data_IF_696062151500
#
_entry.id   IF_696062151500
#
_cell.length_a   1.000
_cell.length_b   1.000
_cell.length_c   1.000
_cell.angle_alpha   90.00
_cell.angle_beta   90.00
_cell.angle_gamma   90.00
#
_symmetry.space_group_name_H-M   'P 1'
#
loop_
_entity.id
_entity.type
_entity.pdbx_description
1 polymer ?
#
# COMPACT_ATOMS: atom_id res chain seq x y z
N UNK A 1 37.15 53.22 42.82
CA UNK A 1 35.71 53.08 43.58
C UNK A 1 35.46 52.01 42.76
N UNK A 2 34.72 51.83 41.72
CA UNK A 2 34.48 50.56 41.00
C UNK A 2 34.87 48.99 41.21
N UNK A 3 35.69 48.91 41.23
CA UNK A 3 36.77 48.01 41.48
C UNK A 3 36.28 47.29 42.95
N UNK A 4 36.39 48.14 44.22
CA UNK A 4 36.05 47.86 45.52
C UNK A 4 34.43 47.42 45.50
N UNK A 5 33.35 47.86 45.18
CA UNK A 5 32.04 47.12 44.81
C UNK A 5 31.98 45.89 44.31
N UNK A 6 32.94 45.87 43.05
CA UNK A 6 32.60 44.47 42.37
C UNK A 6 33.04 43.26 43.70
N UNK A 7 34.45 43.73 44.43
CA UNK A 7 35.06 42.06 44.97
C UNK A 7 33.63 42.19 46.00
N UNK A 8 32.93 43.08 46.67
CA UNK A 8 32.37 43.28 47.85
C UNK A 8 31.28 42.30 47.48
N UNK A 9 30.70 42.68 46.40
CA UNK A 9 29.22 41.80 45.83
C UNK A 9 29.90 40.02 45.28
N UNK A 10 31.51 39.97 44.82
CA UNK A 10 31.50 38.53 44.59
C UNK A 10 31.78 38.10 45.97
N UNK A 11 32.53 38.38 47.12
CA UNK A 11 32.77 37.98 48.70
C UNK A 11 31.08 37.73 49.11
N UNK A 12 29.93 38.83 49.19
CA UNK A 12 28.43 37.95 49.01
C UNK A 12 27.75 37.56 48.59
N UNK A 13 28.36 37.16 46.86
CA UNK A 13 27.79 36.16 46.28
C UNK A 13 28.35 34.72 46.61
N UNK A 14 29.59 34.53 46.93
CA UNK A 14 30.48 33.95 47.49
C UNK A 14 30.11 32.97 48.34
N UNK A 15 29.26 33.92 49.63
CA UNK A 15 29.10 33.49 51.11
C UNK A 15 27.71 33.27 50.44
N UNK A 16 26.72 33.46 49.85
CA UNK A 16 25.39 33.38 49.79
C UNK A 16 25.37 31.77 48.92
N UNK A 17 26.04 31.46 47.88
CA UNK A 17 26.25 30.28 47.41
C UNK A 17 26.92 29.68 48.29
N UNK A 18 27.49 29.09 48.68
CA UNK A 18 28.66 28.34 50.04
C UNK A 18 27.26 27.98 51.29
N UNK A 19 26.39 29.34 51.13
CA UNK A 19 25.24 28.12 51.94
C UNK A 19 24.02 27.91 51.67
N UNK A 20 24.00 28.40 50.50
CA UNK A 20 22.44 27.79 49.34
C UNK A 20 23.41 26.84 48.74
N UNK A 21 24.22 26.67 48.70
CA UNK A 21 24.66 24.73 48.33
C UNK A 21 24.76 24.19 49.45
N UNK A 22 25.04 24.32 50.47
CA UNK A 22 25.35 23.47 51.72
C UNK A 22 24.31 22.94 52.08
N UNK A 23 22.72 24.00 52.24
CA UNK A 23 21.31 23.47 52.56
C UNK A 23 20.63 22.72 51.66
N UNK A 24 21.02 23.30 50.25
CA UNK A 24 20.73 22.43 49.33
C UNK A 24 20.90 20.66 49.74
N UNK A 25 22.55 20.55 49.45
CA UNK A 25 23.36 19.23 49.83
C UNK A 25 22.75 18.87 50.96
N UNK A 26 22.26 19.01 51.91
CA UNK A 26 21.96 18.32 53.15
C UNK A 26 20.75 17.62 53.30
N UNK A 27 19.40 18.40 52.39
CA UNK A 27 18.04 18.26 52.35
C UNK A 27 18.03 17.82 50.79
N UNK A 28 18.70 17.52 50.07
CA UNK A 28 18.88 16.42 48.86
C UNK A 28 18.32 15.10 48.61
N UNK A 29 17.76 14.88 48.31
CA UNK A 29 17.24 12.89 48.05
C UNK A 29 17.92 12.49 47.52
N UNK A 30 19.02 13.36 46.91
CA UNK A 30 20.29 12.65 45.58
C UNK A 30 21.55 11.69 46.36
N UNK A 31 21.01 10.67 46.60
CA UNK A 31 22.30 9.68 47.10
C UNK A 31 23.29 10.24 47.01
N UNK A 32 24.22 10.30 47.95
CA UNK A 32 25.62 10.35 47.55
C UNK A 32 26.10 12.30 47.65
N UNK A 33 25.22 12.86 47.39
CA UNK A 33 25.67 14.85 47.13
C UNK A 33 25.52 14.80 48.70
N UNK A 34 25.12 14.69 49.44
CA UNK A 34 24.91 15.14 51.41
C UNK A 34 26.81 14.94 51.45
N UNK A 35 26.88 13.82 51.24
CA UNK A 35 28.41 12.98 51.40
C UNK A 35 29.95 14.13 50.98
N UNK A 36 29.56 15.29 49.79
CA UNK A 36 30.17 16.29 49.06
C UNK A 36 30.61 17.61 49.91
N UNK A 37 29.30 17.78 50.88
CA UNK A 37 29.62 18.71 51.54
C UNK A 37 29.54 18.43 53.27
N UNK A 38 29.22 17.66 53.42
CA UNK A 38 29.42 16.96 54.73
C UNK A 38 30.19 17.66 55.87
N UNK A 39 30.07 18.38 56.93
CA UNK A 39 31.02 18.79 58.11
C UNK A 39 32.19 18.15 58.54
N UNK A 40 32.98 18.56 58.81
CA UNK A 40 34.22 17.37 59.25
C UNK A 40 34.53 16.51 58.66
N UNK A 41 34.14 15.61 57.24
CA UNK A 41 34.67 14.92 56.21
C UNK A 41 35.91 15.51 55.90
N UNK A 42 37.25 14.56 55.62
CA UNK A 42 38.01 15.28 54.80
C UNK A 42 38.39 15.12 53.84
N UNK A 43 38.89 16.00 52.46
CA UNK A 43 38.67 16.51 51.29
C UNK A 43 39.00 15.13 50.47
N UNK A 44 39.61 14.28 50.55
CA UNK A 44 39.78 13.29 49.78
C UNK A 44 38.58 12.33 49.61
N UNK A 45 37.97 12.36 50.66
CA UNK A 45 36.49 11.70 50.70
C UNK A 45 35.75 12.60 50.39
N UNK A 46 35.36 13.44 50.16
CA UNK A 46 34.56 14.12 49.64
C UNK A 46 34.89 14.40 47.81
N UNK A 47 35.70 14.09 47.05
CA UNK A 47 36.04 14.29 46.17
C UNK A 47 36.03 12.59 45.47
N UNK A 48 35.99 11.56 46.62
CA UNK A 48 35.94 10.50 46.19
C UNK A 48 34.20 10.50 45.79
N UNK A 49 33.42 10.99 46.72
CA UNK A 49 31.97 10.80 46.18
C UNK A 49 31.40 11.94 45.75
N UNK A 50 32.16 12.95 44.99
CA UNK A 50 31.77 13.77 43.93
C UNK A 50 32.22 12.94 42.62
N UNK A 51 33.47 12.31 42.64
CA UNK A 51 33.83 11.33 41.25
C UNK A 51 32.52 10.08 41.38
N UNK A 52 32.27 9.44 42.66
CA UNK A 52 31.45 8.26 42.51
C UNK A 52 29.78 8.95 42.14
N UNK A 53 29.61 9.63 42.47
CA UNK A 53 28.25 10.54 41.99
C UNK A 53 28.15 11.29 40.90
N UNK A 54 29.06 11.76 40.36
CA UNK A 54 29.41 11.82 38.78
C UNK A 54 29.91 10.97 37.46
N UNK A 55 30.41 9.83 37.86
CA UNK A 55 30.04 8.75 37.13
C UNK A 55 29.34 7.89 36.97
N UNK A 56 28.22 8.14 38.15
CA UNK A 56 27.09 7.45 38.29
C UNK A 56 25.48 8.39 37.46
N UNK A 57 26.27 9.77 37.80
CA UNK A 57 25.44 10.23 36.72
C UNK A 57 25.21 10.24 35.19
N UNK A 58 26.32 10.14 35.16
CA UNK A 58 27.18 10.15 33.87
C UNK A 58 26.57 8.51 33.38
N UNK A 59 26.65 7.66 34.20
CA UNK A 59 26.07 6.22 33.32
C UNK A 59 24.83 6.16 33.38
N UNK A 60 23.96 7.24 34.39
CA UNK A 60 22.80 6.56 34.62
C UNK A 60 21.97 7.47 33.01
N UNK A 61 22.95 8.78 32.94
CA UNK A 61 22.30 9.36 31.29
C UNK A 61 22.96 8.75 30.20
N UNK A 62 23.83 7.84 30.37
CA UNK A 62 24.04 6.98 29.25
C UNK A 62 22.45 6.01 29.08
N UNK A 63 22.60 4.89 29.98
CA UNK A 63 21.59 4.00 30.27
C UNK A 63 20.46 4.35 29.44
N UNK A 64 19.77 5.93 30.25
CA UNK A 64 18.15 6.31 30.25
C UNK A 64 18.45 7.09 28.14
N UNK A 65 19.30 7.27 27.65
CA UNK A 65 19.29 7.81 26.47
C UNK A 65 19.09 6.80 25.89
N UNK A 66 20.19 5.39 25.97
CA UNK A 66 19.80 4.12 25.47
C UNK A 66 19.22 3.47 25.17
N UNK A 67 18.21 3.22 26.77
CA UNK A 67 16.62 2.64 26.62
C UNK A 67 15.78 3.48 25.77
N UNK A 68 15.79 5.05 26.07
CA UNK A 68 14.82 5.86 25.09
C UNK A 68 15.08 5.55 23.28
N UNK A 69 16.29 5.39 23.10
CA UNK A 69 16.44 4.97 21.62
C UNK A 69 15.81 3.38 21.59
N UNK A 70 16.31 2.98 22.08
CA UNK A 70 15.58 1.34 21.86
C UNK A 70 14.04 1.13 22.07
N UNK A 71 13.26 2.45 22.66
CA UNK A 71 11.86 2.11 22.98
C UNK A 71 11.60 2.97 21.38
N UNK A 72 12.18 3.91 20.82
CA UNK A 72 12.09 4.69 19.64
C UNK A 72 12.10 3.73 18.27
N UNK A 73 12.68 3.00 18.60
CA UNK A 73 13.62 2.09 17.43
C UNK A 73 12.93 0.64 17.54
N UNK A 74 13.16 -0.33 18.57
CA UNK A 74 12.56 -1.67 18.73
C UNK A 74 10.90 -2.01 19.71
N UNK A 75 10.21 -1.13 19.54
CA UNK A 75 9.28 -1.69 21.05
C UNK A 75 8.55 -2.50 20.79
N UNK A 76 8.85 -3.60 19.47
CA UNK A 76 7.79 -4.73 19.27
C UNK A 76 9.01 -5.83 18.63
N UNK A 77 8.12 -7.33 19.60
CA UNK A 77 8.63 -8.53 19.10
C UNK A 77 7.92 -9.23 17.98
N UNK A 78 8.23 -10.41 17.08
CA UNK A 78 7.59 -10.86 16.17
C UNK A 78 8.41 -12.38 16.35
N UNK A 79 6.96 -13.19 16.77
CA UNK A 79 7.41 -14.25 17.29
C UNK A 79 6.40 -15.34 15.87
N UNK A 80 6.90 -16.61 15.79
CA UNK A 80 6.15 -17.61 15.39
C UNK A 80 4.45 -18.08 16.36
N UNK A 81 3.73 -17.92 15.62
CA UNK A 81 2.31 -18.24 16.34
C UNK A 81 1.92 -19.49 15.92
N UNK A 82 1.54 -20.51 16.90
CA UNK A 82 1.41 -21.61 16.09
C UNK A 82 0.09 -22.32 16.67
N UNK A 83 -0.72 -21.38 16.94
CA UNK A 83 -2.27 -21.75 17.08
C UNK A 83 -3.13 -22.39 15.51
N UNK A 84 -2.50 -22.81 15.03
CA UNK A 84 -2.39 -23.51 13.43
C UNK A 84 -4.35 -23.83 13.07
N UNK A 85 -4.92 -24.21 14.06
CA UNK A 85 -6.43 -24.20 13.74
C UNK A 85 -7.58 -23.44 13.88
N UNK A 86 -7.05 -22.44 14.21
CA UNK A 86 -8.57 -21.49 14.64
C UNK A 86 -8.80 -20.56 13.40
N UNK A 87 -8.09 -20.58 12.20
CA UNK A 87 -8.32 -19.11 11.20
C UNK A 87 -8.82 -19.80 10.26
N UNK A 88 -9.33 -19.05 9.18
CA UNK A 88 -10.01 -19.23 7.73
C UNK A 88 -8.53 -19.06 6.84
N UNK A 89 -8.25 -19.66 5.77
CA UNK A 89 -7.36 -19.64 4.87
C UNK A 89 -7.70 -18.63 3.84
N UNK A 90 -7.71 -17.68 3.70
CA UNK A 90 -8.18 -16.56 2.19
C UNK A 90 -7.32 -17.27 1.14
N UNK A 91 -8.14 -17.99 -0.03
CA UNK A 91 -7.11 -17.85 -1.39
C UNK A 91 -6.63 -16.47 -1.42
N UNK A 92 -5.39 -16.67 -2.29
CA UNK A 92 -5.01 -15.25 -2.77
C UNK A 92 -5.61 -15.14 -4.26
N UNK A 93 -5.84 -13.84 -4.00
CA UNK A 93 -6.09 -13.13 -5.55
C UNK A 93 -5.14 -13.52 -6.32
N UNK A 94 -5.39 -14.07 -7.50
CA UNK A 94 -4.53 -14.43 -8.62
C UNK A 94 -5.07 -13.09 -9.71
N UNK A 95 -4.22 -12.76 -9.82
CA UNK A 95 -4.65 -11.51 -10.80
C UNK A 95 -3.56 -11.83 -12.21
N UNK A 96 -4.04 -12.22 -13.25
CA UNK A 96 -3.19 -12.48 -14.50
C UNK A 96 -3.60 -11.51 -15.44
N UNK A 97 -1.95 -10.27 -15.78
CA UNK A 97 -2.36 -9.44 -16.59
C UNK A 97 -1.43 -9.57 -18.06
N UNK A 98 -2.00 -9.91 -19.25
CA UNK A 98 -1.31 -10.29 -19.95
C UNK A 98 -0.73 -8.91 -20.78
N UNK A 99 0.26 -8.86 -21.37
CA UNK A 99 1.43 -8.07 -22.01
C UNK A 99 0.56 -7.09 -23.34
N UNK A 100 -0.41 -7.75 -23.77
CA UNK A 100 -1.18 -7.46 -25.22
C UNK A 100 -2.93 -7.72 -24.52
N UNK A 101 -3.40 -6.94 -23.75
CA UNK A 101 -4.51 -7.20 -23.73
C UNK A 101 -5.55 -6.49 -24.66
N UNK A 102 -5.04 -6.35 -26.56
CA UNK A 102 -5.58 -5.65 -27.22
C UNK A 102 -6.42 -6.50 -27.87
N UNK A 103 -7.20 -6.71 -28.10
CA UNK A 103 -8.07 -7.35 -29.19
C UNK A 103 -8.13 -5.93 -30.58
N UNK A 104 -7.29 -7.06 -31.46
CA UNK A 104 -7.78 -6.35 -33.07
C UNK A 104 -9.01 -6.28 -33.96
N UNK A 105 -9.28 -6.75 -33.70
CA UNK A 105 -10.78 -7.20 -33.87
C UNK A 105 -11.81 -6.10 -33.09
N UNK A 106 -11.88 -6.77 -32.25
CA UNK A 106 -12.54 -5.07 -31.05
C UNK A 106 -12.47 -4.36 -31.55
N UNK A 107 -11.04 -3.54 -31.73
CA UNK A 107 -10.87 -2.17 -31.99
C UNK A 107 -11.71 -1.81 -32.93
N UNK A 108 -11.09 -2.77 -34.05
CA UNK A 108 -11.92 -2.44 -35.61
C UNK A 108 -13.37 -2.34 -35.53
N UNK A 109 -14.08 -3.17 -34.95
CA UNK A 109 -15.28 -3.09 -34.94
C UNK A 109 -15.75 -2.19 -34.27
N UNK A 110 -15.46 -1.79 -33.12
CA UNK A 110 -15.30 -0.33 -32.48
C UNK A 110 -15.49 0.90 -33.07
N UNK A 111 -14.28 0.60 -33.41
CA UNK A 111 -14.00 2.13 -34.54
C UNK A 111 -15.61 2.08 -35.96
N UNK A 112 -15.45 1.22 -36.32
CA UNK A 112 -16.61 1.38 -37.60
C UNK A 112 -18.28 1.10 -36.53
N UNK A 113 -18.04 1.19 -35.04
CA UNK A 113 -19.71 1.17 -35.04
C UNK A 113 -19.48 2.35 -34.43
N UNK A 114 -18.40 3.60 -34.12
CA UNK A 114 -18.78 4.13 -33.35
C UNK A 114 -18.10 5.52 -34.00
N UNK A 115 -17.53 5.47 -35.08
CA UNK A 115 -17.12 6.74 -36.35
C UNK A 115 -17.24 6.01 -37.86
N UNK A 116 -18.44 5.54 -37.86
CA UNK A 116 -18.48 4.65 -39.23
C UNK A 116 -18.20 5.63 -40.63
N UNK A 117 -18.43 6.83 -40.31
CA UNK A 117 -17.90 7.65 -41.71
C UNK A 117 -16.70 8.73 -41.47
N UNK A 118 -15.90 7.94 -40.61
CA UNK A 118 -14.67 8.42 -40.85
C UNK A 118 -13.62 8.10 -41.58
N UNK A 119 -12.59 8.90 -42.35
CA UNK A 119 -11.93 8.57 -43.53
C UNK A 119 -10.98 8.05 -42.71
N UNK A 120 -10.50 7.12 -43.63
CA UNK A 120 -9.48 5.78 -43.26
C UNK A 120 -8.28 6.14 -42.76
N UNK A 121 -7.71 7.18 -43.38
CA UNK A 121 -6.64 7.69 -42.58
C UNK A 121 -6.72 8.19 -41.03
N UNK A 122 -8.09 8.95 -40.75
CA UNK A 122 -8.52 8.84 -39.18
C UNK A 122 -8.72 7.55 -38.29
N UNK A 123 -9.31 6.40 -38.87
CA UNK A 123 -9.53 5.34 -38.61
C UNK A 123 -7.86 4.98 -38.23
N UNK A 124 -7.07 4.94 -39.10
CA UNK A 124 -5.59 4.47 -38.69
C UNK A 124 -5.42 5.26 -37.31
N UNK A 125 -5.83 6.48 -37.21
CA UNK A 125 -4.96 7.48 -35.99
C UNK A 125 -5.77 6.76 -34.69
N UNK A 126 -6.96 6.60 -34.96
CA UNK A 126 -7.57 6.21 -34.40
C UNK A 126 -7.61 4.44 -33.21
N UNK A 127 -6.98 4.03 -34.31
CA UNK A 127 -6.63 2.17 -33.80
C UNK A 127 -5.36 2.33 -32.77
N UNK A 128 -4.29 3.33 -33.49
CA UNK A 128 -2.92 3.51 -32.78
C UNK A 128 -3.52 4.09 -31.18
N UNK A 129 -3.83 5.20 -31.23
CA UNK A 129 -4.48 5.80 -29.96
C UNK A 129 -5.41 4.66 -29.31
N UNK A 130 -6.06 4.02 -29.43
CA UNK A 130 -7.03 2.90 -28.98
C UNK A 130 -6.10 1.77 -28.35
N UNK A 131 -5.17 1.20 -28.97
CA UNK A 131 -3.89 0.41 -29.17
C UNK A 131 -3.02 1.12 -27.95
N UNK A 132 -2.80 1.63 -27.43
CA UNK A 132 -1.95 2.42 -26.49
C UNK A 132 -2.74 2.50 -25.24
N UNK A 133 -4.18 2.78 -25.65
CA UNK A 133 -5.03 3.24 -24.97
C UNK A 133 -5.10 1.96 -23.49
N UNK A 134 -5.63 0.95 -24.40
CA UNK A 134 -5.62 -0.47 -23.81
C UNK A 134 -4.25 -0.97 -23.32
N UNK A 135 -3.78 -0.86 -23.73
CA UNK A 135 -2.21 -1.29 -23.64
C UNK A 135 -0.99 -0.38 -22.20
N UNK A 136 -1.96 0.15 -21.85
CA UNK A 136 -1.47 1.65 -21.17
C UNK A 136 -1.51 0.88 -19.44
N UNK A 137 0.21 1.34 -18.93
CA UNK A 137 0.19 1.00 -17.55
C UNK A 137 0.83 2.47 -17.42
N UNK A 138 1.69 3.16 -15.68
CA UNK A 138 2.38 3.64 -15.50
C UNK A 138 3.93 3.91 -16.40
N UNK A 139 4.36 2.87 -16.74
CA UNK A 139 5.12 2.53 -17.57
C UNK A 139 5.17 2.90 -18.70
N UNK A 140 4.11 3.10 -19.49
CA UNK A 140 4.04 3.79 -21.07
C UNK A 140 3.22 4.43 -21.08
N UNK A 141 3.44 5.32 -20.05
CA UNK A 141 2.10 7.07 -20.11
C UNK A 141 3.40 7.96 -21.18
N UNK A 142 4.51 7.69 -21.48
CA UNK A 142 4.91 8.33 -21.86
C UNK A 142 5.04 8.38 -23.78
N UNK A 143 4.35 7.64 -24.17
CA UNK A 143 3.53 6.44 -25.38
C UNK A 143 2.48 8.17 -25.76
N UNK A 144 2.11 8.74 -24.63
CA UNK A 144 0.90 9.63 -25.21
C UNK A 144 1.12 10.53 -25.59
N UNK A 145 1.74 11.35 -25.76
CA UNK A 145 3.61 12.63 -26.13
C UNK A 145 3.38 11.99 -27.45
N UNK A 146 3.37 11.25 -28.13
CA UNK A 146 3.18 11.19 -30.04
C UNK A 146 2.02 11.37 -30.38
N UNK A 147 0.68 11.68 -29.57
CA UNK A 147 -0.36 12.18 -30.13
C UNK A 147 -0.52 14.09 -29.91
N UNK A 148 0.91 14.73 -29.58
CA UNK A 148 0.34 15.79 -29.44
C UNK A 148 0.71 17.01 -30.73
N UNK A 149 -0.19 18.18 -30.76
CA UNK A 149 0.10 19.15 -32.15
C UNK A 149 -0.98 18.33 -32.40
N UNK A 150 -0.92 18.11 -34.09
CA UNK A 150 -1.87 18.25 -35.06
C UNK A 150 -2.96 16.58 -35.14
N UNK A 151 -2.04 15.80 -34.11
CA UNK A 151 -2.62 14.96 -33.86
C UNK A 151 -3.88 14.50 -33.07
N UNK A 152 -3.64 15.56 -31.83
CA UNK A 152 -4.26 15.76 -30.82
C UNK A 152 -6.16 15.90 -31.38
N UNK A 153 -6.12 17.10 -32.44
CA UNK A 153 -7.17 17.98 -32.55
C UNK A 153 -7.84 16.94 -33.31
N UNK A 154 -7.86 15.39 -33.48
CA UNK A 154 -8.58 14.60 -34.76
C UNK A 154 -9.35 13.52 -34.01
N UNK A 155 -8.77 13.36 -32.33
CA UNK A 155 -9.37 12.32 -31.51
C UNK A 155 -10.33 12.47 -30.80
N UNK A 156 -10.81 11.70 -30.59
CA UNK A 156 -12.33 12.18 -29.65
C UNK A 156 -12.67 12.08 -28.35
N UNK A 157 -13.25 12.70 -27.53
CA UNK A 157 -13.39 13.15 -26.37
C UNK A 157 -14.63 12.12 -25.72
N UNK A 158 -14.16 10.83 -25.45
CA UNK A 158 -14.83 9.71 -25.19
C UNK A 158 -14.03 9.46 -23.60
N UNK A 159 -14.65 8.44 -22.98
CA UNK A 159 -14.37 8.17 -21.89
C UNK A 159 -13.87 7.01 -21.79
N UNK A 160 -12.09 7.09 -20.89
CA UNK A 160 -11.46 6.11 -21.61
C UNK A 160 -11.91 4.73 -21.03
N UNK A 161 -12.09 4.66 -19.71
CA UNK A 161 -12.43 3.14 -19.32
C UNK A 161 -13.75 2.54 -19.70
N UNK A 162 -14.75 3.40 -20.91
CA UNK A 162 -15.44 2.78 -21.29
C UNK A 162 -15.01 2.12 -22.95
N UNK A 163 -14.01 2.76 -23.15
CA UNK A 163 -13.19 2.71 -24.40
C UNK A 163 -12.55 0.77 -24.18
N UNK A 164 -11.45 1.05 -23.13
CA UNK A 164 -10.35 -0.09 -22.82
C UNK A 164 -11.43 -1.47 -23.20
N UNK A 165 -13.15 -1.05 -21.68
CA UNK A 165 -14.25 -2.42 -21.60
C UNK A 165 -14.89 -2.71 -22.90
N UNK A 166 -14.56 -2.15 -23.78
CA UNK A 166 -14.79 -2.95 -24.90
C UNK A 166 -13.73 -3.51 -25.89
N UNK A 167 -12.82 -3.13 -25.96
CA UNK A 167 -11.51 -3.64 -26.74
C UNK A 167 -10.84 -4.47 -25.99
N UNK A 168 -10.42 -4.72 -24.82
CA UNK A 168 -9.89 -5.04 -24.53
C UNK A 168 -10.20 -7.07 -24.45
N UNK A 169 -8.87 -8.35 -24.67
CA UNK A 169 -9.59 -9.44 -24.34
C UNK A 169 -10.63 -9.81 -24.08
N UNK A 170 -11.74 -10.46 -24.20
CA UNK A 170 -12.90 -10.91 -23.09
C UNK A 170 -12.76 -12.23 -22.10
N UNK A 171 -13.43 -12.20 -21.80
CA UNK A 171 -12.80 -12.93 -20.40
C UNK A 171 -13.41 -14.65 -21.07
N UNK A 172 -14.16 -14.63 -22.20
CA UNK A 172 -15.03 -15.64 -22.80
C UNK A 172 -14.19 -16.44 -24.29
N UNK A 173 -13.39 -15.48 -24.00
CA UNK A 173 -11.94 -15.70 -25.23
C UNK A 173 -10.66 -16.25 -24.96
N UNK A 174 -10.78 -15.42 -23.52
CA UNK A 174 -9.20 -15.85 -23.00
C UNK A 174 -9.68 -17.19 -22.25
N UNK A 175 -9.93 -17.36 -21.76
CA UNK A 175 -10.28 -18.72 -20.79
C UNK A 175 -11.24 -19.50 -21.38
N UNK A 176 -10.63 -20.89 -21.70
CA UNK A 176 -11.45 -22.34 -21.53
C UNK A 176 -12.46 -22.77 -20.51
N UNK A 177 -11.57 -23.22 -19.93
CA UNK A 177 -12.04 -24.30 -19.18
C UNK A 177 -11.33 -23.58 -17.37
N UNK A 178 -11.76 -23.65 -16.36
CA UNK A 178 -11.59 -22.97 -15.09
C UNK A 178 -11.96 -24.26 -14.06
N UNK A 179 -11.16 -24.73 -12.71
CA UNK A 179 -10.87 -25.30 -11.81
C UNK A 179 -10.42 -24.80 -10.61
N UNK A 180 -11.23 -24.90 -9.59
CA UNK A 180 -11.29 -24.39 -8.08
C UNK A 180 -11.64 -25.27 -7.38
N UNK A 181 -10.00 -25.74 -6.45
CA UNK A 181 -10.81 -27.19 -5.53
C UNK A 181 -10.64 -27.92 -5.79
N UNK A 182 -10.36 -28.23 -7.50
CA UNK A 182 -10.32 -29.59 -8.33
C UNK A 182 -12.03 -30.07 -8.97
N UNK A 183 -12.85 -28.54 -8.91
CA UNK A 183 -14.08 -28.61 -9.11
C UNK A 183 -13.88 -27.96 -10.45
N UNK A 184 -15.15 -28.49 -11.53
CA UNK A 184 -15.17 -27.58 -12.42
C UNK A 184 -15.94 -26.38 -12.59
N UNK A 185 -15.49 -24.86 -12.67
CA UNK A 185 -16.38 -23.60 -12.34
C UNK A 185 -16.25 -22.70 -13.61
N UNK A 186 -17.15 -22.13 -13.89
CA UNK A 186 -17.22 -20.86 -14.70
C UNK A 186 -15.89 -19.58 -14.70
N UNK A 187 -15.06 -19.89 -15.61
CA UNK A 187 -13.97 -18.81 -15.86
C UNK A 187 -14.45 -17.43 -15.48
N UNK A 188 -15.55 -17.07 -16.24
CA UNK A 188 -15.96 -15.93 -16.08
C UNK A 188 -17.28 -15.36 -15.22
N UNK A 189 -17.79 -16.21 -14.21
CA UNK A 189 -18.04 -15.85 -12.79
C UNK A 189 -16.90 -16.03 -12.00
N UNK A 190 -15.70 -16.00 -11.82
CA UNK A 190 -15.02 -15.99 -10.74
C UNK A 190 -13.38 -14.93 -11.17
N UNK A 191 -13.73 -14.77 -12.76
CA UNK A 191 -12.49 -13.73 -13.22
C UNK A 191 -13.15 -12.60 -13.36
N UNK A 192 -12.65 -11.92 -12.74
CA UNK A 192 -13.40 -10.30 -13.15
C UNK A 192 -12.42 -9.25 -13.47
N UNK A 193 -12.90 -8.20 -14.82
CA UNK A 193 -11.57 -7.39 -14.97
C UNK A 193 -11.32 -6.57 -13.93
N UNK A 194 -10.00 -6.11 -14.26
CA UNK A 194 -9.49 -5.14 -13.19
C UNK A 194 -8.12 -4.52 -14.00
N UNK A 195 -8.38 -3.06 -13.78
CA UNK A 195 -7.70 -1.94 -14.38
C UNK A 195 -6.66 -1.88 -13.14
N UNK A 196 -5.75 -1.53 -13.59
CA UNK A 196 -4.46 -1.61 -12.61
C UNK A 196 -3.60 -0.72 -12.87
N UNK A 197 -2.39 -0.28 -12.03
CA UNK A 197 -1.30 1.03 -12.18
C UNK A 197 0.00 -0.06 -13.34
N UNK A 198 -0.65 -1.40 -13.29
CA UNK A 198 0.31 -2.01 -13.88
C UNK A 198 -0.26 -2.92 -15.78
N UNK A 199 -1.36 -2.12 -15.75
CA UNK A 199 -2.58 -2.32 -17.28
C UNK A 199 -3.60 -3.25 -16.68
N UNK A 200 -3.89 -3.98 -17.54
CA UNK A 200 -5.18 -4.86 -17.81
C UNK A 200 -4.69 -6.02 -17.26
N UNK A 201 -5.53 -6.44 -16.07
CA UNK A 201 -5.48 -8.14 -15.80
C UNK A 201 -6.99 -8.28 -15.37
N UNK A 202 -7.20 -9.56 -15.49
CA UNK A 202 -8.57 -10.33 -14.96
C UNK A 202 -7.63 -10.96 -13.64
N UNK A 203 -8.73 -11.06 -12.71
CA UNK A 203 -8.35 -11.15 -11.46
C UNK A 203 -9.05 -12.14 -10.84
N UNK A 204 -9.11 -13.32 -9.98
CA UNK A 204 -9.92 -14.11 -9.36
C UNK A 204 -9.97 -13.55 -7.63
N UNK A 205 -11.32 -13.52 -6.88
CA UNK A 205 -10.74 -13.78 -6.02
C UNK A 205 -10.40 -12.20 -5.06
N UNK A 206 -10.71 -10.81 -5.74
CA UNK A 206 -10.32 -9.63 -5.68
C UNK A 206 -11.58 -8.82 -5.47
N UNK A 207 -11.86 -7.87 -4.39
CA UNK A 207 -12.42 -6.95 -3.70
C UNK A 207 -12.84 -6.02 -4.97
N UNK A 208 -11.78 -5.46 -5.88
CA UNK A 208 -11.96 -4.60 -6.40
C UNK A 208 -12.02 -4.98 -7.96
N UNK A 209 -12.26 -6.32 -8.63
CA UNK A 209 -12.48 -7.07 -9.65
C UNK A 209 -13.91 -6.76 -10.28
N UNK A 210 -14.39 -6.40 -11.53
CA UNK A 210 -15.21 -5.87 -11.88
C UNK A 210 -15.67 -4.81 -12.41
N UNK A 211 -15.16 -3.80 -12.50
CA UNK A 211 -15.25 -2.25 -12.43
C UNK A 211 -15.67 -1.26 -11.84
N UNK A 212 -16.05 -0.08 -11.72
CA UNK A 212 -16.94 0.92 -10.92
C UNK A 212 -17.71 0.16 -10.50
N UNK A 213 -18.14 -0.41 -11.06
CA UNK A 213 -19.81 -1.05 -10.26
C UNK A 213 -19.43 -2.01 -9.57
N UNK A 214 -17.72 -2.30 -9.08
CA UNK A 214 -17.49 -2.82 -7.73
C UNK A 214 -18.29 -3.19 -6.83
N UNK A 215 -18.74 -1.89 -6.35
CA UNK A 215 -20.29 -2.04 -5.56
C UNK A 215 -20.94 -2.01 -6.17
N UNK A 216 -21.29 -3.23 -6.09
CA UNK A 216 -23.16 -3.76 -6.70
C UNK A 216 -23.79 -2.84 -8.08
N UNK A 217 -23.66 -4.07 -9.10
CA UNK A 217 -24.76 -3.46 -10.12
C UNK A 217 -25.58 -4.94 -9.79
N UNK A 218 -25.50 -5.91 -9.34
CA UNK A 218 -26.16 -6.61 -8.34
C UNK A 218 -26.72 -7.05 -7.30
N UNK A 219 -25.95 -6.30 -6.20
CA UNK A 219 -26.60 -6.11 -4.66
C UNK A 219 -26.00 -7.98 -4.09
N UNK A 220 -24.94 -8.31 -5.31
CA UNK A 220 -23.87 -9.52 -4.69
C UNK A 220 -23.11 -8.59 -3.48
N UNK A 221 -22.73 -9.31 -2.48
CA UNK A 221 -21.36 -8.85 -1.37
C UNK A 221 -20.67 -9.48 -1.76
N UNK A 222 -19.12 -9.03 -2.53
CA UNK A 222 -18.03 -9.58 -2.51
C UNK A 222 -17.91 -10.96 -1.67
N UNK A 223 -17.71 -11.54 -1.42
CA UNK A 223 -17.47 -13.26 -0.88
C UNK A 223 -15.75 -13.69 -0.92
N UNK A 224 -14.98 -13.57 -0.19
CA UNK A 224 -13.49 -14.30 -0.32
C UNK A 224 -13.81 -15.76 -0.08
N UNK A 225 -12.97 -16.28 -1.42
CA UNK A 225 -12.72 -17.53 -1.32
C UNK A 225 -11.56 -18.00 -0.16
N UNK A 226 -11.65 -19.05 0.27
CA UNK A 226 -11.29 -20.11 1.34
C UNK A 226 -10.92 -21.00 1.12
N UNK A 227 -9.15 -21.89 1.42
CA UNK A 227 -9.24 -23.35 1.58
C UNK A 227 -9.38 -23.56 2.88
N UNK A 228 -9.87 -24.50 2.76
CA UNK A 228 -10.08 -25.80 3.75
C UNK A 228 -8.80 -27.48 3.48
N UNK A 229 -8.96 -27.63 4.88
CA UNK A 229 -7.73 -28.88 5.02
C UNK A 229 -8.57 -29.97 4.42
N UNK A 230 -10.09 -29.97 4.48
CA UNK A 230 -10.57 -30.74 4.03
C UNK A 230 -11.24 -30.98 1.93
N UNK A 231 -10.15 -29.36 1.55
CA UNK A 231 -11.00 -29.60 0.20
C UNK A 231 -9.88 -30.76 -0.57
N UNK A 232 -10.57 -31.01 -1.61
CA UNK A 232 -10.03 -32.12 -2.64
C UNK A 232 -8.95 -31.40 -3.12
N UNK A 233 -8.17 -30.03 -3.30
CA UNK A 233 -7.04 -29.50 -3.86
C UNK A 233 -7.17 -28.21 -3.02
N UNK A 234 -5.98 -27.66 -2.82
CA UNK A 234 -5.77 -26.37 -2.77
C UNK A 234 -5.19 -25.31 -4.01
N UNK A 235 -5.64 -25.47 -4.43
CA UNK A 235 -4.83 -25.06 -6.20
C UNK A 235 -6.69 -24.60 -7.34
N UNK A 236 -6.32 -23.59 -8.04
CA UNK A 236 -6.96 -23.00 -9.02
C UNK A 236 -6.07 -23.30 -10.54
N UNK A 237 -6.48 -23.84 -11.32
CA UNK A 237 -6.11 -24.28 -12.57
C UNK A 237 -7.17 -23.47 -13.83
N UNK A 238 -6.57 -22.76 -14.48
CA UNK A 238 -6.91 -22.08 -15.70
C UNK A 238 -6.37 -22.40 -17.22
N UNK A 239 -6.98 -22.80 -18.21
CA UNK A 239 -6.83 -23.27 -19.53
C UNK A 239 -6.96 -22.01 -19.94
N UNK A 240 -6.02 -21.55 -20.69
CA UNK A 240 -5.96 -20.10 -21.62
C UNK A 240 -5.69 -20.06 -22.62
N UNK A 241 -6.76 -19.86 -23.90
CA UNK A 241 -6.47 -19.89 -25.10
C UNK A 241 -6.16 -18.30 -25.37
N UNK A 242 -5.62 -18.54 -26.74
CA UNK A 242 -5.63 -17.39 -27.08
C UNK A 242 -6.54 -16.37 -28.32
N UNK A 243 -7.14 -15.68 -27.36
CA UNK A 243 -8.20 -15.26 -28.01
C UNK A 243 -7.63 -14.35 -29.62
N UNK A 244 -8.14 -14.94 -30.62
CA UNK A 244 -7.91 -14.62 -32.32
C UNK A 244 -6.67 -14.09 -32.60
N UNK A 245 -5.61 -14.48 -32.07
CA UNK A 245 -4.27 -13.75 -32.47
C UNK A 245 -3.83 -14.70 -33.54
N UNK A 246 -3.77 -14.42 -34.59
CA UNK A 246 -3.29 -14.40 -36.32
C UNK A 246 -1.59 -14.53 -36.13
N UNK A 247 -1.04 -14.38 -35.15
CA UNK A 247 0.15 -14.83 -35.10
C UNK A 247 0.78 -15.59 -34.02
N UNK A 248 0.85 -16.82 -33.99
CA UNK A 248 1.29 -17.85 -33.38
C UNK A 248 2.31 -18.07 -32.65
N UNK A 249 2.47 -16.61 -31.58
CA UNK A 249 3.37 -16.31 -30.51
C UNK A 249 2.86 -16.19 -29.45
N UNK A 250 3.37 -16.89 -29.08
CA UNK A 250 2.38 -17.03 -27.42
C UNK A 250 2.91 -15.96 -26.78
N UNK A 251 2.40 -14.84 -25.98
CA UNK A 251 2.82 -13.47 -25.81
C UNK A 251 2.47 -13.87 -24.04
N UNK A 252 3.92 -13.60 -23.63
CA UNK A 252 4.03 -13.68 -21.98
C UNK A 252 2.63 -12.90 -20.93
N UNK A 253 2.28 -13.90 -20.07
CA UNK A 253 1.49 -13.11 -18.85
C UNK A 253 1.84 -12.99 -17.91
N UNK A 254 1.84 -11.65 -17.30
CA UNK A 254 2.29 -11.97 -15.88
C UNK A 254 1.35 -12.07 -14.54
N UNK A 255 1.90 -12.84 -13.91
CA UNK A 255 0.82 -13.47 -13.04
C UNK A 255 1.28 -12.69 -11.43
N UNK A 256 0.33 -12.13 -10.68
CA UNK A 256 0.33 -11.92 -9.68
C UNK A 256 -0.49 -12.43 -8.38
N UNK A 257 0.29 -12.88 -6.80
CA UNK A 257 -0.63 -13.39 -5.84
C UNK A 257 -0.47 -12.20 -5.10
N UNK A 258 -1.85 -11.99 -4.64
CA UNK A 258 -1.80 -10.71 -3.29
C UNK A 258 -3.03 -10.91 -2.54
N UNK A 259 -3.10 -10.21 -1.55
CA UNK A 259 -4.42 -10.17 -0.76
C UNK A 259 -5.67 -9.80 -1.57
N UNK A 260 -6.87 -10.19 -1.48
CA UNK A 260 -8.03 -9.72 -1.81
C UNK A 260 -8.35 -7.90 -1.64
N UNK A 261 -7.65 -7.26 -1.02
CA UNK A 261 -7.96 -5.91 -0.17
C UNK A 261 -6.69 -5.35 -1.24
N UNK A 262 -5.66 -6.21 -1.90
CA UNK A 262 -4.84 -5.25 -2.82
C UNK A 262 -4.77 -4.88 -4.24
N UNK A 263 -4.38 -4.08 -4.70
CA UNK A 263 -4.17 -4.01 -6.13
C UNK A 263 -3.03 -4.30 -7.05
N UNK A 264 -2.36 -4.69 -7.90
CA UNK A 264 -1.23 -4.74 -8.60
C UNK A 264 -0.76 -3.24 -8.61
N UNK A 265 0.19 -3.18 -8.12
CA UNK A 265 0.67 -1.63 -8.07
C UNK A 265 2.35 -1.54 -8.99
N UNK A 266 2.92 -0.13 -9.41
CA UNK A 266 3.98 -0.09 -10.28
C UNK A 266 5.38 -0.74 -9.27
N UNK A 267 5.35 -0.77 -7.97
CA UNK A 267 6.62 -1.02 -6.72
C UNK A 267 6.39 -2.71 -6.78
N UNK A 268 5.25 -3.34 -7.21
CA UNK A 268 5.47 -4.79 -7.07
C UNK A 268 5.64 -5.61 -8.37
N UNK A 269 6.25 -6.49 -8.42
CA UNK A 269 7.22 -7.27 -8.93
C UNK A 269 6.48 -8.41 -9.05
N UNK A 270 5.64 -8.72 -10.72
CA UNK A 270 5.02 -10.07 -10.50
C UNK A 270 5.83 -11.35 -10.50
N UNK A 271 4.92 -12.13 -9.34
CA UNK A 271 5.46 -13.63 -9.21
C UNK A 271 6.39 -14.39 -10.31
N UNK A 272 5.46 -14.17 -11.32
CA UNK A 272 5.88 -14.79 -12.68
C UNK A 272 5.42 -13.92 -13.61
N UNK A 273 6.22 -14.56 -14.78
CA UNK A 273 6.11 -13.77 -16.03
C UNK A 273 5.69 -14.93 -16.54
N UNK A 274 4.43 -15.79 -17.11
CA UNK A 274 4.47 -17.05 -17.46
C UNK A 274 4.59 -17.08 -19.18
N UNK A 275 5.62 -17.90 -19.58
CA UNK A 275 5.81 -17.61 -20.78
C UNK A 275 5.36 -19.28 -21.35
N UNK A 276 4.82 -20.22 -20.49
CA UNK A 276 4.05 -21.09 -20.80
C UNK A 276 4.88 -22.44 -20.74
N UNK A 277 6.18 -22.08 -20.20
CA UNK A 277 7.01 -23.36 -20.08
C UNK A 277 7.03 -23.80 -18.63
N UNK A 278 6.14 -23.40 -17.97
CA UNK A 278 5.69 -23.99 -16.69
C UNK A 278 4.24 -24.52 -16.71
N UNK A 279 3.28 -25.19 -15.86
CA UNK A 279 2.69 -25.90 -16.04
C UNK A 279 1.91 -25.18 -14.40
N UNK A 280 2.76 -25.46 -13.11
CA UNK A 280 2.53 -25.04 -12.23
C UNK A 280 2.98 -23.70 -11.14
N UNK A 281 2.75 -23.24 -10.88
CA UNK A 281 3.07 -22.02 -9.81
C UNK A 281 2.84 -23.04 -8.21
N UNK A 282 3.77 -23.42 -7.50
CA UNK A 282 2.91 -23.60 -6.08
C UNK A 282 3.81 -22.57 -4.99
N UNK A 283 2.67 -21.67 -4.05
CA UNK A 283 3.42 -20.93 -3.36
C UNK A 283 2.76 -21.43 -2.18
N UNK A 284 3.64 -20.69 -1.31
CA UNK A 284 3.14 -20.07 0.16
C UNK A 284 3.04 -18.74 0.87
N UNK A 285 2.29 -19.07 2.08
CA UNK A 285 1.34 -17.36 2.12
C UNK A 285 1.75 -17.36 3.73
N UNK A 286 2.38 -16.26 4.21
CA UNK A 286 3.27 -15.74 5.28
C UNK A 286 2.33 -14.81 6.51
N UNK A 287 1.59 -15.00 7.26
CA UNK A 287 0.35 -14.27 7.66
C UNK A 287 0.99 -13.41 8.32
N UNK A 288 1.55 -11.83 9.08
CA UNK A 288 1.89 -11.00 9.87
C UNK A 288 0.81 -10.30 10.85
N UNK A 289 0.75 -10.61 12.13
CA UNK A 289 -0.59 -9.59 12.65
C UNK A 289 0.42 -9.36 13.97
N UNK A 290 -0.48 -7.83 14.08
CA UNK A 290 -0.01 -6.92 15.01
C UNK A 290 -1.04 -7.10 16.30
N UNK A 291 -0.54 -7.18 17.63
CA UNK A 291 -1.95 -7.39 18.67
C UNK A 291 -2.07 -6.15 19.03
N UNK A 292 -3.78 -6.04 19.29
CA UNK A 292 -3.88 -4.47 19.87
C UNK A 292 -3.31 -3.46 20.78
N UNK A 293 -2.34 -4.20 21.59
CA UNK A 293 -1.85 -3.82 22.87
C UNK A 293 -0.82 -2.87 21.72
N UNK A 294 -0.55 -2.74 20.79
CA UNK A 294 1.05 -2.29 19.82
C UNK A 294 -0.11 -0.89 19.82
N UNK A 295 -1.11 -0.90 19.80
CA UNK A 295 -1.77 0.97 19.70
C UNK A 295 -1.50 1.80 20.48
N UNK A 296 -0.37 1.37 21.88
CA UNK A 296 0.27 2.42 22.58
C UNK A 296 1.49 3.23 22.34
N UNK A 297 1.40 2.57 20.63
CA UNK A 297 2.41 2.90 20.23
C UNK A 297 2.53 3.57 19.42
N UNK A 298 2.96 4.94 18.59
CA UNK A 298 2.99 5.33 17.06
C UNK A 298 3.25 4.49 15.96
N UNK A 299 2.46 5.38 15.15
CA UNK A 299 2.59 4.59 13.42
C UNK A 299 3.91 4.12 13.11
N UNK A 300 4.65 4.98 13.37
CA UNK A 300 6.09 5.06 13.41
C UNK A 300 7.19 4.21 14.24
N UNK A 301 6.94 4.00 15.30
CA UNK A 301 7.66 3.23 16.22
C UNK A 301 7.18 1.72 15.78
N UNK A 302 6.00 1.49 15.68
CA UNK A 302 5.67 0.23 15.75
C UNK A 302 5.64 -0.56 13.98
N UNK A 303 6.00 0.50 12.92
CA UNK A 303 5.95 0.47 11.78
C UNK A 303 4.42 -0.34 10.69
N UNK A 304 3.38 -0.28 11.66
CA UNK A 304 2.57 -0.76 10.73
C UNK A 304 1.13 0.34 10.81
N UNK A 305 -0.22 -0.01 9.98
CA UNK A 305 -0.82 0.85 10.44
C UNK A 305 -2.37 -0.17 11.00
N UNK A 306 -3.27 0.37 11.93
CA UNK A 306 -4.79 -0.74 11.87
C UNK A 306 -4.98 0.06 10.87
N UNK A 307 -6.52 -1.12 10.36
CA UNK A 307 -7.72 -0.29 9.55
C UNK A 307 -8.62 0.80 9.67
N UNK A 308 -8.50 1.66 11.34
CA UNK A 308 -9.43 2.31 12.22
C UNK A 308 -8.49 3.60 11.58
N UNK A 309 -7.13 3.78 11.36
CA UNK A 309 -6.36 4.94 11.89
C UNK A 309 -6.12 5.81 10.81
N UNK A 310 -6.33 5.21 9.55
CA UNK A 310 -6.24 5.88 8.33
C UNK A 310 -7.04 5.64 7.32
N UNK A 311 -8.08 6.76 7.29
CA UNK A 311 -9.13 6.78 6.55
C UNK A 311 -8.69 7.26 4.77
N UNK A 312 -8.79 6.50 3.64
CA UNK A 312 -8.38 6.60 2.55
C UNK A 312 -9.93 7.32 1.95
N UNK A 313 -9.42 8.12 1.14
CA UNK A 313 -10.61 8.35 -0.14
C UNK A 313 -10.65 7.71 -1.24
N UNK A 314 -9.95 6.94 -1.38
CA UNK A 314 -10.31 6.01 -2.58
C UNK A 314 -10.21 4.89 -2.23
N UNK A 315 -10.24 4.14 -0.90
CA UNK A 315 -10.72 2.45 -0.54
C UNK A 315 -11.27 2.95 0.45
N UNK A 316 -11.99 1.84 1.21
CA UNK A 316 -12.48 1.66 2.44
C UNK A 316 -11.64 1.33 3.64
N UNK A 317 -10.34 0.25 2.83
CA UNK A 317 -10.00 -0.56 3.56
C UNK A 317 -8.02 0.03 3.27
N UNK A 318 -7.72 0.24 4.69
CA UNK A 318 -6.18 0.63 4.51
C UNK A 318 -4.98 -0.78 4.24
N UNK A 319 -4.70 -0.53 2.89
CA UNK A 319 -3.26 -1.19 2.35
C UNK A 319 -2.54 -0.47 1.78
N UNK A 320 -0.95 -1.27 2.31
CA UNK A 320 -0.03 -0.48 1.34
C UNK A 320 0.09 0.27 -0.05
N UNK A 321 -1.23 -1.09 -0.61
CA UNK A 321 -1.08 -0.81 -1.74
C UNK A 321 -2.10 0.63 -2.41
N UNK A 322 -3.34 0.86 -1.58
CA UNK A 322 -4.12 1.89 -1.34
C UNK A 322 -3.71 2.93 -0.78
N UNK A 323 -2.84 2.85 -0.30
CA UNK A 323 -2.54 4.51 0.13
C UNK A 323 -1.25 4.62 -0.76
N UNK A 324 -0.28 3.71 -0.98
CA UNK A 324 0.22 4.20 -2.54
C UNK A 324 -0.37 4.62 -3.85
N UNK A 325 -1.28 4.25 -4.02
CA UNK A 325 -2.02 4.73 -5.15
C UNK A 325 -2.60 6.07 -4.66
N UNK A 326 -3.23 5.83 -3.57
CA UNK A 326 -4.02 7.38 -2.95
C UNK A 326 -2.72 8.57 -3.38
N UNK A 327 -1.61 8.44 -2.82
CA UNK A 327 -0.60 8.81 -3.07
C UNK A 327 0.19 9.16 -4.20
N UNK A 328 -0.06 8.70 -5.51
CA UNK A 328 0.43 9.34 -6.76
C UNK A 328 -0.41 9.73 -7.47
N UNK A 329 -2.30 9.19 -6.84
CA UNK A 329 -2.92 10.17 -7.36
C UNK A 329 -3.22 11.53 -7.20
N UNK A 330 -2.65 11.63 -5.28
CA UNK A 330 -2.83 13.49 -4.90
C UNK A 330 -2.00 14.06 -5.83
N UNK A 331 -0.67 13.06 -6.17
CA UNK A 331 0.57 14.18 -6.79
C UNK A 331 0.01 14.20 -8.34
N UNK A 332 -0.44 13.22 -9.28
CA UNK A 332 -0.73 13.27 -10.41
C UNK A 332 -1.86 14.73 -10.13
N UNK A 333 -2.81 14.73 -9.56
CA UNK A 333 -3.87 15.79 -9.42
C UNK A 333 -2.98 17.53 -9.08
N UNK A 334 -2.27 16.88 -8.44
CA UNK A 334 -1.04 18.68 -7.83
C UNK A 334 -0.60 18.52 -9.29
N UNK A 335 0.31 17.63 -9.71
CA UNK A 335 0.93 18.42 -10.91
C UNK A 335 0.34 18.53 -12.31
N UNK A 336 -0.54 17.94 -12.40
CA UNK A 336 -1.30 17.59 -13.59
C UNK A 336 -2.92 17.78 -13.98
N UNK A 337 -3.88 17.71 -12.65
CA UNK A 337 -4.87 18.36 -11.92
C UNK A 337 -6.00 17.40 -12.38
N UNK A 338 -5.29 16.20 -12.61
CA UNK A 338 -6.76 14.58 -12.86
C UNK A 338 -5.25 13.66 -12.72
N UNK A 339 -5.77 12.67 -12.34
CA UNK A 339 -5.34 11.00 -12.23
C UNK A 339 -5.66 9.81 -13.52
N UNK A 340 -5.00 8.77 -13.84
CA UNK A 340 -4.63 7.87 -14.56
C UNK A 340 -6.32 7.58 -14.54
N UNK A 341 -6.86 7.23 -15.89
CA UNK A 341 -8.41 6.80 -16.23
C UNK A 341 -8.36 5.09 -15.53
N UNK A 342 -7.38 4.14 -14.95
CA UNK A 342 -7.31 2.87 -14.75
C UNK A 342 -7.29 3.12 -13.31
N UNK A 343 -7.65 3.98 -12.26
CA UNK A 343 -7.76 4.30 -10.91
C UNK A 343 -9.14 4.05 -11.28
N UNK A 344 -9.69 3.24 -10.04
CA UNK A 344 -11.50 3.35 -9.80
C UNK A 344 -11.47 4.71 -8.85
N UNK A 345 -11.82 5.36 -9.52
CA UNK A 345 -12.46 6.81 -8.96
C UNK A 345 -13.91 6.45 -8.17
N UNK A 346 -13.87 6.09 -6.76
CA UNK A 346 -14.60 6.03 -5.85
C UNK A 346 -15.76 7.50 -5.95
N UNK A 347 -16.50 7.91 -6.32
CA UNK A 347 -17.57 8.96 -6.36
C UNK A 347 -18.19 8.76 -4.73
N UNK A 348 -17.17 9.69 -4.35
CA UNK A 348 -17.65 9.91 -2.95
C UNK A 348 -18.16 10.88 -3.05
N UNK A 349 -20.04 10.81 -3.10
CA UNK A 349 -21.50 10.97 -2.89
C UNK A 349 -21.12 11.67 -1.68
N UNK A 350 -20.71 12.72 -1.18
CA UNK A 350 -20.78 13.60 0.31
C UNK A 350 -22.60 13.38 0.48
N UNK A 351 -22.68 12.37 1.04
CA UNK A 351 -24.43 11.97 1.21
C UNK A 351 -24.06 12.77 2.82
N UNK A 352 -23.93 13.96 3.01
CA UNK A 352 -23.98 15.17 4.34
C UNK A 352 -25.53 15.11 4.24
N UNK A 353 -25.84 13.91 5.21
CA UNK A 353 -27.16 13.87 5.70
C UNK A 353 -28.28 15.35 6.26
N UNK A 354 -28.43 15.90 5.29
CA UNK A 354 -29.52 16.93 6.43
C UNK A 354 -30.24 16.48 7.27
N UNK A 355 -29.37 16.57 8.51
CA UNK A 355 -30.15 16.37 10.07
C UNK A 355 -29.76 17.26 10.99
N UNK A 356 -29.34 18.93 10.70
CA UNK A 356 -29.11 19.78 11.27
C UNK A 356 -30.53 20.98 10.94
N UNK A 357 -31.41 20.86 12.07
CA UNK A 357 -32.68 21.99 11.58
C UNK A 357 -32.33 23.20 11.16
N UNK A 358 -33.20 23.47 10.36
CA UNK A 358 -33.47 24.59 9.49
C UNK A 358 -33.44 25.77 9.96
N UNK A 359 -32.74 26.15 10.93
CA UNK A 359 -33.36 27.44 12.29
C UNK A 359 -32.12 28.01 13.06
N UNK A 360 -30.55 28.15 12.73
CA UNK A 360 -29.62 28.72 12.96
C UNK A 360 -28.47 29.16 12.17
N UNK A 361 -28.84 29.88 11.54
CA UNK A 361 -27.44 30.07 10.65
C UNK A 361 -27.79 31.53 9.73
N UNK A 362 -28.45 32.28 10.40
CA UNK A 362 -28.62 33.77 9.08
C UNK A 362 -27.55 34.84 9.75
N UNK A 363 -26.28 34.82 9.03
CA UNK A 363 -25.51 35.53 9.17
C UNK A 363 -23.82 34.77 9.09
N UNK A 364 -23.48 34.40 8.57
CA UNK A 364 -22.27 33.77 7.55
C UNK A 364 -22.43 34.10 6.12
N UNK A 365 -22.37 34.73 5.36
CA UNK A 365 -22.01 34.66 4.12
C UNK A 365 -20.98 33.60 3.58
N UNK A 366 -20.37 32.63 4.31
CA UNK A 366 -19.09 32.19 4.23
C UNK A 366 -19.94 30.83 2.24
N UNK A 367 -19.00 31.64 1.62
CA UNK A 367 -19.14 30.62 0.14
C UNK A 367 -19.07 29.48 0.74
N UNK A 368 -20.06 28.34 0.55
CA UNK A 368 -19.92 27.11 0.67
C UNK A 368 -19.35 26.67 -1.00
N UNK A 369 -18.15 26.67 -0.80
CA UNK A 369 -16.83 26.17 -2.38
C UNK A 369 -17.60 24.77 -2.13
N UNK A 370 -18.31 24.14 -2.81
CA UNK A 370 -18.37 22.52 -3.18
C UNK A 370 -16.77 22.27 -3.43
N UNK A 371 -16.09 22.15 -2.61
CA UNK A 371 -14.77 21.49 -3.16
C UNK A 371 -15.20 20.11 -3.55
N UNK A 372 -15.43 19.86 -4.64
CA UNK A 372 -15.31 18.23 -5.31
C UNK A 372 -13.67 18.02 -5.47
N UNK A 373 -13.45 17.84 -4.19
CA UNK A 373 -12.52 17.02 -3.78
C UNK A 373 -12.54 15.32 -4.56
N UNK A 374 -12.71 15.54 -5.69
CA UNK A 374 -13.03 14.37 -6.52
C UNK A 374 -11.83 14.16 -7.31
N UNK A 375 -11.05 13.06 -7.23
CA UNK A 375 -9.86 13.08 -8.28
C UNK A 375 -10.88 12.62 -9.54
N UNK A 376 -10.67 13.97 -10.88
CA UNK A 376 -11.39 13.66 -12.14
C UNK A 376 -10.06 13.33 -13.06
N UNK A 377 -10.50 11.29 -13.65
CA UNK A 377 -9.99 11.23 -14.83
C UNK A 377 -9.60 12.03 -15.80
N UNK A 378 -7.88 11.92 -15.96
CA UNK A 378 -7.37 12.70 -17.25
C UNK A 378 -8.10 12.49 -18.88
N UNK A 379 -7.83 13.46 -19.52
CA UNK A 379 -8.10 13.72 -20.57
C UNK A 379 -6.64 13.33 -21.99
N UNK A 380 -6.59 13.35 -22.75
CA UNK A 380 -5.37 13.75 -23.79
C UNK A 380 -4.37 14.30 -23.12
N UNK A 381 -4.77 15.61 -23.01
CA UNK A 381 -3.80 16.41 -22.68
C UNK A 381 -3.47 16.27 -21.10
N UNK A 382 -4.12 16.02 -20.28
CA UNK A 382 -3.88 15.22 -18.74
C UNK A 382 -2.97 14.03 -18.92
N UNK A 383 -2.98 12.77 -19.81
CA UNK A 383 -2.39 11.92 -20.23
C UNK A 383 -1.00 12.54 -20.65
N UNK A 384 -1.12 13.59 -21.73
CA UNK A 384 0.31 13.67 -22.04
C UNK A 384 1.39 14.68 -20.53
N UNK A 385 0.23 15.00 -19.89
CA UNK A 385 1.56 15.83 -19.03
C UNK A 385 1.37 14.97 -17.66
N UNK A 386 1.15 13.79 -17.66
CA UNK A 386 1.05 12.71 -16.55
C UNK A 386 2.70 11.85 -17.38
N UNK A 387 2.70 11.24 -18.55
CA UNK A 387 3.66 10.98 -19.61
C UNK A 387 5.40 12.12 -19.28
N UNK A 388 4.86 13.34 -19.21
CA UNK A 388 5.65 14.55 -19.22
C UNK A 388 6.73 14.13 -17.68
N UNK A 389 5.72 13.86 -16.62
CA UNK A 389 5.77 14.13 -15.22
C UNK A 389 5.88 12.47 -14.19
N UNK A 390 6.16 11.45 -15.07
CA UNK A 390 5.99 9.74 -15.28
C UNK A 390 7.04 9.50 -13.83
N UNK A 391 8.13 10.23 -13.95
CA UNK A 391 9.22 9.77 -12.97
C UNK A 391 9.36 10.70 -11.82
N UNK A 392 8.43 11.31 -11.66
CA UNK A 392 8.55 12.05 -10.72
C UNK A 392 7.12 11.37 -9.90
N UNK A 393 6.03 11.24 -10.43
CA UNK A 393 4.81 10.00 -9.97
C UNK A 393 5.55 9.07 -9.39
N UNK A 394 6.36 8.13 -10.14
CA UNK A 394 6.82 6.99 -9.93
C UNK A 394 7.61 6.88 -8.85
N UNK A 395 8.74 7.71 -8.71
CA UNK A 395 9.79 7.64 -7.65
C UNK A 395 9.67 8.45 -6.63
N UNK A 396 8.53 8.71 -6.17
CA UNK A 396 8.16 9.36 -4.99
C UNK A 396 7.91 8.48 -3.70
N UNK A 397 8.49 9.44 -2.52
CA UNK A 397 8.61 8.67 -0.98
C UNK A 397 7.46 9.21 -0.51
N UNK A 398 5.90 7.93 -0.29
CA UNK A 398 5.41 7.86 0.46
C UNK A 398 5.56 7.93 2.05
N UNK A 399 4.75 8.24 2.72
CA UNK A 399 4.83 8.03 4.34
C UNK A 399 3.80 6.65 4.38
N UNK A 400 4.18 5.66 3.85
CA UNK A 400 3.17 4.43 3.93
C UNK A 400 3.84 2.93 4.14
N UNK A 401 3.08 2.81 5.54
CA UNK A 401 2.99 1.68 6.32
C UNK A 401 2.82 0.54 5.73
N UNK A 402 3.18 -0.71 5.99
CA UNK A 402 2.06 -2.13 5.93
C UNK A 402 0.63 -2.18 6.78
N UNK A 403 -0.12 -2.48 6.57
CA UNK A 403 -1.27 -3.09 7.23
C UNK A 403 -0.82 -3.43 8.73
N UNK A 404 -1.07 -3.26 9.82
CA UNK A 404 -0.80 -4.19 11.27
C UNK A 404 -1.71 -5.44 10.71
N UNK A 405 -2.16 -6.07 10.06
CA UNK A 405 -2.85 -7.15 9.64
C UNK A 405 -1.88 -7.22 8.37
N UNK A 406 -1.63 -8.42 7.70
CA UNK A 406 -0.95 -8.35 5.97
C UNK A 406 -0.50 -9.91 5.67
N UNK A 407 -0.61 -10.32 4.82
CA UNK A 407 -0.51 -12.20 4.12
C UNK A 407 0.93 -11.29 3.07
N UNK A 408 1.40 -12.23 2.65
CA UNK A 408 2.72 -11.78 2.01
C UNK A 408 2.87 -13.35 1.28
N UNK A 409 2.25 -13.85 -0.24
CA UNK A 409 2.40 -14.94 -1.00
C UNK A 409 3.53 -14.88 -1.44
N UNK A 410 4.35 -15.85 -1.66
CA UNK A 410 5.39 -16.21 -2.18
C UNK A 410 5.43 -17.29 -3.15
N UNK A 411 6.52 -17.48 -3.83
CA UNK A 411 6.31 -18.73 -4.62
C UNK A 411 7.97 -19.51 -3.96
N UNK A 412 7.40 -20.94 -4.10
CA UNK A 412 8.17 -21.41 -3.86
C UNK A 412 8.61 -22.36 -4.60
N UNK A 413 7.73 -23.17 -5.40
CA UNK A 413 8.31 -23.61 -6.33
C UNK A 413 7.65 -23.81 -7.98
N UNK A 414 8.19 -23.51 -8.93
CA UNK A 414 8.00 -23.35 -10.24
C UNK A 414 7.96 -24.54 -11.16
N UNK A 415 7.11 -25.48 -11.58
CA UNK A 415 7.17 -26.87 -12.26
C UNK A 415 7.16 -27.05 -13.68
N UNK A 416 7.65 -27.06 -14.07
CA UNK A 416 8.05 -27.23 -15.70
C UNK A 416 6.97 -28.43 -15.77
N UNK A 417 6.95 -28.42 -17.74
CA UNK A 417 6.67 -29.44 -18.45
C UNK A 417 7.69 -30.17 -19.06
N UNK A 418 8.02 -31.42 -18.93
CA UNK A 418 8.76 -32.33 -19.02
C UNK A 418 8.97 -32.85 -20.66
N UNK A 419 7.94 -31.98 -21.46
CA UNK A 419 8.02 -32.56 -22.83
C UNK A 419 8.36 -30.71 -23.53
N UNK A 420 8.91 -30.78 -24.85
CA UNK A 420 9.12 -29.04 -24.64
C UNK A 420 7.61 -28.68 -25.75
N UNK A 421 6.47 -28.99 -25.40
CA UNK A 421 5.40 -28.68 -25.85
C UNK A 421 4.79 -27.27 -24.38
N UNK A 422 4.52 -26.29 -25.58
CA UNK A 422 3.85 -25.40 -24.52
C UNK A 422 2.80 -25.24 -23.69
N UNK A 423 2.71 -25.14 -22.52
CA UNK A 423 1.51 -25.46 -21.62
C UNK A 423 0.26 -24.47 -21.79
N UNK A 424 -0.86 -25.37 -21.96
CA UNK A 424 -2.13 -24.32 -22.40
C UNK A 424 -2.46 -24.11 -20.93
N UNK A 425 -2.13 -24.81 -19.83
CA UNK A 425 -2.88 -24.13 -19.00
C UNK A 425 -1.70 -23.55 -17.80
N UNK A 426 -1.97 -22.69 -17.17
CA UNK A 426 -1.68 -22.82 -15.66
C UNK A 426 -2.36 -23.02 -14.21
N UNK A 427 -1.90 -24.17 -13.22
CA UNK A 427 -2.04 -23.91 -11.92
C UNK A 427 -1.68 -23.49 -11.13
N UNK A 428 -2.11 -22.73 -9.91
CA UNK A 428 -1.99 -21.86 -8.77
C UNK A 428 -1.90 -22.79 -7.69
N UNK A 429 -1.25 -23.15 -7.07
CA UNK A 429 -1.12 -24.10 -5.82
C UNK A 429 -0.92 -23.83 -4.78
N UNK A 430 -1.07 -24.35 -3.52
CA UNK A 430 -0.84 -24.00 -1.99
C UNK A 430 0.18 -24.67 -2.17
N UNK A 431 1.44 -24.99 -2.01
CA UNK A 431 2.35 -26.57 -1.33
C UNK A 431 1.87 -27.08 -0.17
N UNK A 432 1.51 -26.34 1.30
CA UNK A 432 1.98 -27.40 2.40
C UNK A 432 0.52 -26.53 3.54
N UNK A 433 0.07 -26.72 3.99
CA UNK A 433 -0.49 -26.45 5.16
C UNK A 433 0.42 -27.03 6.61
N UNK A 434 0.42 -26.14 7.95
CA UNK A 434 -0.61 -25.03 7.89
C UNK A 434 0.67 -23.58 7.38
N UNK A 435 -0.53 -22.81 7.48
CA UNK A 435 0.03 -21.44 7.12
C UNK A 435 0.83 -20.88 8.33
N UNK A 436 2.09 -20.61 8.00
CA UNK A 436 3.53 -19.86 8.59
C UNK A 436 2.34 -18.31 8.92
N UNK A 437 2.21 -18.07 10.42
CA UNK A 437 1.47 -17.10 10.84
C UNK A 437 2.73 -16.25 12.09
N UNK A 438 2.72 -15.12 12.05
CA UNK A 438 3.25 -14.51 12.49
C UNK A 438 3.00 -13.60 13.87
N UNK A 439 3.37 -13.52 15.48
CA UNK A 439 2.26 -12.82 15.87
C UNK A 439 3.46 -11.71 16.48
N UNK A 440 3.31 -10.13 16.23
CA UNK A 440 3.87 -9.25 16.52
C UNK A 440 2.92 -8.27 17.95
N UNK A 441 4.07 -8.66 19.17
CA UNK A 441 3.68 -8.08 19.99
C UNK A 441 4.45 -7.02 20.44
N UNK A 442 3.54 -6.30 21.31
CA UNK A 442 4.94 -5.13 22.69
C UNK A 442 5.87 -6.44 23.31
N UNK A 443 7.20 -5.59 22.95
CA UNK A 443 7.89 -5.91 23.98
C UNK A 443 8.78 -4.58 25.22
N UNK A 444 8.59 -3.80 24.55
CA UNK A 444 8.94 -2.46 25.68
C UNK A 444 7.87 -1.11 25.24
N UNK A 445 6.55 -1.33 26.55
CA UNK A 445 5.39 -0.63 26.40
C UNK A 445 5.74 0.47 27.78
N UNK A 446 5.09 1.66 27.52
CA UNK A 446 5.00 2.79 28.13
C UNK A 446 5.36 2.26 29.93
N UNK A 447 4.56 1.40 29.81
CA UNK A 447 4.88 1.08 31.48
C UNK A 447 6.14 0.48 31.52
N UNK A 448 6.78 -0.26 31.03
CA UNK A 448 8.44 -1.05 30.93
C UNK A 448 9.31 0.21 30.98
N UNK A 449 8.85 1.26 30.62
CA UNK A 449 9.61 3.04 30.20
C UNK A 449 9.57 3.01 31.32
N UNK A 450 8.27 3.57 32.06
CA UNK A 450 8.41 4.48 33.78
C UNK A 450 8.77 3.71 34.42
N UNK A 451 8.65 2.08 34.48
CA UNK A 451 8.71 1.31 35.73
C UNK A 451 9.30 -0.06 34.99
N UNK A 452 10.41 -0.50 35.36
CA UNK A 452 11.66 -1.15 34.92
C UNK A 452 11.00 -2.28 36.07
N UNK A 453 9.62 -2.94 36.08
CA UNK A 453 9.80 -4.20 37.65
C UNK A 453 10.92 -5.08 37.16
N UNK A 454 12.05 -5.07 37.67
CA UNK A 454 12.55 -5.94 37.68
C UNK A 454 12.25 -7.13 38.43
#
# INVERSE_FOLDING_TARGET
MKTRNIRKTYELLKTSWTYQTQEYFNNSTLHGVQYIREEGRPFYEKFMWFCFTSVGGVVSLIIIASLWEKFQTNPTITGLDTDFHNWDVPFPTVSLCPNDPVNNTAITEYIEQTWPNAPGERKSVYKEFITELANNCYNNLKQFLMFEGNKAGNLPSVNYHDIIEKVVIKCEKYFSKCYFKGEAVDCCEIFKPLLTEVGFCLSFNSMYAGGTKGKNSSGMKFKLEHIYETDSKWSLRMLIENGDMKDNTLKPVRVYLHSAEDIPITDVSPQHVWDRKIKKIAFDSKQTYTTEGARQLSIKQRKCVFEDEIKLLTSDTYTYHSCMIQCRMKIARDLCKCVPFFYQIIEVVLNVVSSLSFHLYRKCHYMILIFSDGFNSCDLQGLQCLGKHKDEIRLIKCPCELGCSNTVYEVDKLVGEENTDMTKYLEVAFVSWPMVRYKREVLFGWVDLLGKYV
#
